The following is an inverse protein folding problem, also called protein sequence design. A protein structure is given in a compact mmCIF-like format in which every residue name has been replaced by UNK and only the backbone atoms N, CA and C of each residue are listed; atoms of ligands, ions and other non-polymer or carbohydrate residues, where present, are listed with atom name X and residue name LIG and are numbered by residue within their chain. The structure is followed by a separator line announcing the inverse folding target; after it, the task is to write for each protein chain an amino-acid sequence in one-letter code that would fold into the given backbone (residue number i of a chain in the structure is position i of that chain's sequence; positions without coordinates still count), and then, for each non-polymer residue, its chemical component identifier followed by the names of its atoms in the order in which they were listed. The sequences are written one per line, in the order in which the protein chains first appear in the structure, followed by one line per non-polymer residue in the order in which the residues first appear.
data_IF_868190974539
#
_entry.id   IF_868190974539
#
_cell.length_a   1.000
_cell.length_b   1.000
_cell.length_c   1.000
_cell.angle_alpha   90.00
_cell.angle_beta   90.00
_cell.angle_gamma   90.00
#
_symmetry.space_group_name_H-M   'P 1'
#
loop_
_entity.id
_entity.type
_entity.pdbx_description
1 polymer ?
#
# COMPACT_ATOMS: atom_id res chain seq x y z
N UNK A 1 5.33 -15.71 -18.24
CA UNK A 1 5.45 -17.16 -18.40
C UNK A 1 6.16 -16.86 -19.88
N UNK A 2 6.18 -16.54 -21.22
CA UNK A 2 6.51 -16.55 -22.30
C UNK A 2 8.34 -16.13 -21.92
N UNK A 3 8.34 -15.19 -21.45
CA UNK A 3 9.67 -15.11 -21.20
C UNK A 3 10.32 -15.92 -20.19
N UNK A 4 10.02 -16.19 -19.19
CA UNK A 4 10.59 -17.38 -18.63
C UNK A 4 10.72 -18.82 -19.00
N UNK A 5 10.20 -18.98 -20.15
CA UNK A 5 10.47 -20.34 -21.00
C UNK A 5 11.36 -19.93 -21.79
N UNK A 6 11.72 -18.26 -22.35
CA UNK A 6 12.75 -17.81 -22.86
C UNK A 6 14.04 -17.54 -22.40
N UNK A 7 13.85 -17.54 -20.84
CA UNK A 7 15.26 -17.57 -19.96
C UNK A 7 15.75 -19.27 -19.74
N UNK A 8 15.17 -20.28 -19.69
CA UNK A 8 15.47 -21.42 -20.15
C UNK A 8 16.08 -21.93 -21.25
N UNK A 9 15.78 -20.99 -22.46
CA UNK A 9 15.25 -21.79 -24.05
C UNK A 9 16.74 -21.39 -23.93
N UNK A 10 17.36 -20.14 -23.27
CA UNK A 10 18.71 -19.10 -23.59
C UNK A 10 18.73 -17.85 -24.59
N UNK A 11 17.43 -17.91 -24.75
CA UNK A 11 16.77 -16.51 -25.90
C UNK A 11 17.20 -15.28 -24.96
N UNK A 12 16.80 -15.53 -23.80
CA UNK A 12 17.34 -13.95 -22.75
C UNK A 12 17.80 -14.71 -21.84
N UNK A 13 18.77 -13.64 -20.98
CA UNK A 13 20.16 -14.06 -20.07
C UNK A 13 19.47 -13.50 -18.95
N UNK A 14 18.90 -12.76 -18.77
CA UNK A 14 18.36 -12.01 -17.18
C UNK A 14 17.03 -11.70 -17.47
N UNK A 15 15.91 -12.16 -16.12
CA UNK A 15 14.76 -11.61 -16.04
C UNK A 15 14.23 -10.94 -14.45
N UNK A 16 13.86 -9.74 -14.04
CA UNK A 16 13.25 -9.88 -13.10
C UNK A 16 12.10 -10.52 -13.27
N UNK A 17 11.31 -10.71 -11.95
CA UNK A 17 10.53 -12.07 -11.68
C UNK A 17 9.55 -11.10 -10.35
N UNK A 18 8.37 -10.37 -11.27
CA UNK A 18 7.41 -9.55 -10.26
C UNK A 18 6.42 -10.34 -9.77
N UNK A 19 6.25 -11.52 -10.07
CA UNK A 19 5.29 -12.82 -9.71
C UNK A 19 5.60 -13.86 -8.35
N UNK A 20 5.14 -13.48 -6.94
CA UNK A 20 5.53 -14.36 -6.01
C UNK A 20 5.62 -16.11 -6.11
N UNK A 21 4.34 -16.23 -7.18
CA UNK A 21 3.91 -17.74 -7.52
C UNK A 21 4.32 -18.27 -8.55
N UNK A 22 5.54 -17.27 -9.21
CA UNK A 22 5.77 -17.92 -10.78
C UNK A 22 7.42 -17.88 -9.94
N UNK A 23 8.07 -16.84 -9.11
CA UNK A 23 9.47 -17.60 -8.35
C UNK A 23 9.52 -18.56 -7.25
N UNK A 24 8.44 -18.77 -6.65
CA UNK A 24 8.49 -19.87 -5.77
C UNK A 24 8.30 -21.19 -6.52
N UNK A 25 7.36 -21.45 -7.57
CA UNK A 25 7.06 -22.13 -7.98
C UNK A 25 7.34 -22.90 -9.09
N UNK A 26 8.11 -21.48 -9.95
CA UNK A 26 7.82 -21.57 -11.69
C UNK A 26 9.45 -22.08 -12.22
N UNK A 27 10.55 -22.26 -11.29
CA UNK A 27 11.86 -22.22 -11.51
C UNK A 27 12.41 -23.87 -11.26
N UNK A 28 11.36 -24.21 -10.98
CA UNK A 28 12.21 -25.88 -11.05
C UNK A 28 12.09 -26.23 -12.39
N UNK A 29 13.43 -26.28 -12.79
CA UNK A 29 14.04 -26.64 -14.05
C UNK A 29 15.58 -26.60 -14.11
N UNK A 30 15.54 -27.87 -15.01
CA UNK A 30 16.98 -28.50 -15.39
C UNK A 30 17.71 -27.19 -14.84
N UNK A 31 18.09 -26.32 -16.02
CA UNK A 31 19.14 -25.14 -16.05
C UNK A 31 19.56 -24.70 -14.90
N UNK A 32 18.33 -24.50 -13.76
CA UNK A 32 18.13 -24.21 -12.38
C UNK A 32 19.13 -24.86 -11.57
N UNK A 33 18.69 -26.22 -11.43
CA UNK A 33 19.24 -27.48 -10.96
C UNK A 33 20.62 -27.38 -11.18
N UNK A 34 20.95 -27.59 -12.11
CA UNK A 34 22.20 -27.58 -12.43
C UNK A 34 23.44 -25.83 -12.57
N UNK A 35 22.45 -25.44 -11.77
CA UNK A 35 23.25 -23.80 -11.80
C UNK A 35 23.58 -23.08 -12.65
N UNK A 36 23.42 -23.64 -14.18
CA UNK A 36 23.33 -22.57 -15.16
C UNK A 36 22.38 -21.46 -15.50
N UNK A 37 21.18 -21.40 -14.42
CA UNK A 37 20.59 -20.29 -14.02
C UNK A 37 20.48 -19.82 -12.74
N UNK A 38 21.22 -19.04 -12.19
CA UNK A 38 20.98 -18.35 -10.36
C UNK A 38 19.77 -17.62 -10.21
N UNK A 39 19.21 -17.79 -9.44
CA UNK A 39 18.13 -17.17 -8.74
C UNK A 39 18.76 -16.52 -7.35
N UNK A 40 18.65 -15.04 -7.85
CA UNK A 40 19.05 -13.87 -6.36
C UNK A 40 17.63 -12.86 -6.25
N UNK A 41 17.97 -12.45 -4.89
CA UNK A 41 16.95 -11.87 -4.25
C UNK A 41 17.81 -10.43 -4.06
N UNK A 42 17.91 -9.41 -5.02
CA UNK A 42 18.64 -8.00 -4.24
C UNK A 42 17.81 -7.39 -3.69
N UNK A 43 18.35 -6.86 -2.41
CA UNK A 43 17.51 -5.71 -1.98
C UNK A 43 18.12 -4.58 -1.94
N UNK A 44 16.57 -3.83 -1.90
CA UNK A 44 17.18 -2.11 -1.80
C UNK A 44 16.53 -1.33 -0.70
N UNK A 45 16.84 0.06 -0.72
CA UNK A 45 16.14 0.91 0.09
C UNK A 45 15.05 2.20 -1.00
N UNK A 46 14.69 1.79 -2.32
CA UNK A 46 13.88 2.43 -2.86
C UNK A 46 12.35 2.29 -1.81
N UNK A 47 12.07 3.77 -2.02
CA UNK A 47 10.64 4.08 -1.61
C UNK A 47 9.49 2.66 -2.08
N UNK A 48 8.80 2.00 -1.16
CA UNK A 48 7.76 1.29 -1.60
C UNK A 48 6.79 2.26 -2.85
N UNK A 49 6.38 1.48 -3.92
CA UNK A 49 5.03 1.50 -3.86
C UNK A 49 3.81 1.39 -3.30
N UNK A 50 3.16 2.89 -3.07
CA UNK A 50 2.04 3.02 -2.13
C UNK A 50 1.15 2.10 -2.62
N UNK A 51 0.41 0.66 -2.58
CA UNK A 51 -0.43 0.41 -3.29
C UNK A 51 -1.69 -0.21 -2.12
N UNK A 52 -2.86 0.51 -1.91
CA UNK A 52 -3.64 0.50 -1.23
C UNK A 52 -5.40 0.12 -1.67
N UNK A 53 -6.14 -0.05 -0.50
CA UNK A 53 -7.45 0.13 -0.75
C UNK A 53 -7.77 2.13 -0.10
N UNK A 54 -8.01 2.28 -1.32
CA UNK A 54 -8.57 3.74 -1.48
C UNK A 54 -9.64 4.06 -0.96
N UNK A 55 -10.11 5.02 -0.22
CA UNK A 55 -11.51 4.89 0.28
C UNK A 55 -11.57 6.93 -0.62
N UNK A 56 -12.53 6.89 -0.82
CA UNK A 56 -13.21 7.88 -1.67
C UNK A 56 -14.01 8.96 -0.55
N UNK A 57 -13.48 9.76 0.10
CA UNK A 57 -13.61 10.79 1.41
C UNK A 57 -14.87 11.84 0.56
N UNK A 58 -15.36 11.63 -0.63
CA UNK A 58 -16.65 12.35 -0.42
C UNK A 58 -17.79 11.64 -0.91
N UNK A 59 -17.69 9.97 -0.35
CA UNK A 59 -18.64 9.35 0.27
C UNK A 59 -19.31 9.23 1.63
N UNK A 60 -20.43 9.70 1.74
CA UNK A 60 -20.29 10.28 3.26
C UNK A 60 -20.15 9.10 4.41
N UNK A 61 -20.13 7.84 3.36
CA UNK A 61 -20.22 6.64 4.84
C UNK A 61 -18.86 6.45 5.12
N UNK A 62 -17.91 7.36 4.61
CA UNK A 62 -16.49 7.61 4.75
C UNK A 62 -15.44 8.67 5.56
N UNK A 63 -17.02 9.69 5.75
CA UNK A 63 -16.82 10.84 6.30
C UNK A 63 -16.10 10.89 7.65
N UNK A 64 -16.48 10.14 8.32
CA UNK A 64 -15.85 9.63 10.05
C UNK A 64 -14.40 8.54 9.91
N UNK A 65 -13.90 8.78 10.18
CA UNK A 65 -12.43 8.07 10.36
C UNK A 65 -12.62 6.76 11.14
N UNK A 66 -13.59 6.32 12.10
CA UNK A 66 -13.79 5.03 12.45
C UNK A 66 -14.60 4.46 12.28
N UNK A 67 -15.44 4.65 11.01
CA UNK A 67 -15.74 3.89 10.05
C UNK A 67 -14.23 3.55 9.09
N UNK A 68 -13.37 3.99 8.03
CA UNK A 68 -12.58 3.79 7.81
C UNK A 68 -11.40 3.25 8.91
N UNK A 69 -11.51 3.18 9.91
CA UNK A 69 -10.53 2.46 10.80
C UNK A 69 -10.97 1.43 11.11
N UNK A 70 -12.50 0.83 11.14
CA UNK A 70 -13.05 -0.21 11.29
C UNK A 70 -13.08 -1.03 10.30
N UNK A 71 -13.25 -0.58 9.02
CA UNK A 71 -12.80 -1.27 7.98
C UNK A 71 -11.94 -2.37 7.99
N UNK A 72 -10.65 -1.21 8.13
CA UNK A 72 -8.97 -1.39 7.67
C UNK A 72 -8.69 -2.85 8.44
N UNK A 73 -9.53 -2.54 9.77
CA UNK A 73 -9.22 -3.71 10.64
C UNK A 73 -9.73 -5.37 10.25
N UNK A 74 -10.33 -5.37 9.51
CA UNK A 74 -11.20 -6.51 8.36
C UNK A 74 -10.11 -6.99 7.78
N UNK A 75 -9.23 -6.44 7.34
CA UNK A 75 -8.09 -6.69 5.97
C UNK A 75 -6.83 -7.76 6.51
N UNK A 76 -6.81 -9.05 6.33
CA UNK A 76 -5.99 -10.29 7.31
C UNK A 76 -4.81 -10.57 5.80
N UNK A 77 -3.71 -9.25 5.62
CA UNK A 77 -2.76 -9.19 4.99
C UNK A 77 -1.97 -10.54 5.44
N UNK A 78 -2.01 -11.48 6.58
CA UNK A 78 -0.90 -12.24 6.86
C UNK A 78 -1.19 -13.61 6.10
N UNK A 79 -3.07 -13.85 5.82
CA UNK A 79 -3.37 -15.22 5.57
C UNK A 79 -2.80 -14.67 3.73
N UNK A 80 -3.21 -13.84 3.61
CA UNK A 80 -3.26 -13.46 1.92
C UNK A 80 -1.54 -13.80 1.71
N UNK A 81 -0.75 -13.52 2.86
CA UNK A 81 0.86 -13.45 2.30
C UNK A 81 1.26 -14.80 2.11
N UNK A 82 0.49 -15.45 3.44
CA UNK A 82 1.16 -17.08 3.52
C UNK A 82 0.29 -17.72 2.67
N UNK A 83 -1.23 -17.76 2.15
CA UNK A 83 -1.82 -18.52 0.87
C UNK A 83 -1.52 -17.90 -0.31
N UNK A 84 -1.08 -16.73 -1.04
CA UNK A 84 -1.33 -16.76 -1.72
C UNK A 84 0.27 -15.99 -2.09
N UNK A 85 0.95 -15.69 -1.61
CA UNK A 85 2.22 -15.43 -1.56
C UNK A 85 3.25 -15.90 -0.75
N UNK A 86 3.58 -16.79 -0.60
CA UNK A 86 4.36 -17.61 0.22
C UNK A 86 5.38 -16.83 0.48
N UNK A 87 4.89 -15.68 1.67
CA UNK A 87 5.59 -15.22 2.64
C UNK A 87 6.34 -14.24 1.67
N UNK A 88 6.09 -13.60 0.14
CA UNK A 88 7.24 -13.28 -0.31
C UNK A 88 6.95 -11.32 -0.26
N UNK A 89 6.12 -11.28 0.50
CA UNK A 89 5.48 -9.84 0.51
C UNK A 89 5.73 -9.31 2.03
N UNK A 90 6.43 -8.01 2.39
CA UNK A 90 5.77 -7.16 3.89
C UNK A 90 4.68 -6.08 3.47
N UNK A 91 4.07 -5.99 4.94
CA UNK A 91 2.93 -4.95 4.55
C UNK A 91 3.62 -3.74 4.73
N UNK A 92 3.34 -2.80 3.84
CA UNK A 92 3.18 -1.58 3.59
C UNK A 92 2.88 -1.05 5.60
N UNK A 93 3.20 0.08 5.91
CA UNK A 93 3.31 0.53 7.03
C UNK A 93 3.28 2.20 6.96
N UNK A 94 3.30 2.85 6.08
CA UNK A 94 3.92 4.11 6.01
C UNK A 94 3.33 4.51 4.44
N UNK A 95 3.56 6.47 3.96
CA UNK A 95 3.08 6.54 3.18
C UNK A 95 4.52 6.06 2.04
N UNK A 96 5.73 6.13 3.21
CA UNK A 96 6.97 5.96 2.44
C UNK A 96 7.97 4.80 3.26
N UNK A 97 7.07 3.71 2.85
CA UNK A 97 7.31 2.37 3.52
C UNK A 97 8.75 2.16 2.64
N UNK A 98 9.42 1.81 3.17
CA UNK A 98 11.10 1.08 2.88
C UNK A 98 11.91 2.08 2.77
N UNK A 99 12.20 3.58 3.21
CA UNK A 99 12.69 4.57 3.43
C UNK A 99 12.87 5.05 4.52
N UNK A 100 13.86 6.38 4.73
CA UNK A 100 14.04 7.08 6.24
C UNK A 100 13.07 7.94 5.97
N UNK A 101 12.46 8.54 5.67
CA UNK A 101 11.30 9.51 4.92
C UNK A 101 10.03 9.02 5.98
N UNK A 102 10.10 7.21 6.08
CA UNK A 102 8.79 6.73 6.99
C UNK A 102 9.01 7.18 8.85
N UNK A 103 7.68 7.87 9.29
CA UNK A 103 7.64 8.16 10.99
C UNK A 103 7.57 6.90 11.40
N UNK A 104 8.80 6.17 12.79
CA UNK A 104 8.70 5.35 13.12
C UNK A 104 8.33 6.36 15.06
N UNK A 105 8.13 5.06 15.98
CA UNK A 105 7.66 5.49 17.00
C UNK A 105 6.87 6.65 17.44
N UNK A 106 7.04 7.07 18.81
CA UNK A 106 7.11 8.56 19.02
C UNK A 106 7.39 9.64 18.49
N UNK A 107 6.77 11.11 17.89
CA UNK A 107 7.82 12.25 17.35
C UNK A 107 8.92 12.30 17.86
N UNK A 108 10.31 12.86 17.52
CA UNK A 108 10.88 13.05 17.88
C UNK A 108 11.60 14.10 17.49
N UNK A 109 12.51 14.89 18.15
CA UNK A 109 13.75 16.00 17.17
C UNK A 109 12.59 17.64 16.65
N UNK A 110 13.18 17.31 15.81
CA UNK A 110 12.45 17.95 14.88
C UNK A 110 11.33 17.92 14.05
N UNK A 111 10.97 16.69 13.43
CA UNK A 111 9.58 16.19 13.70
C UNK A 111 8.54 16.52 14.36
N UNK A 112 9.07 16.33 15.95
CA UNK A 112 8.15 16.63 16.97
C UNK A 112 7.87 18.22 16.60
N UNK A 113 9.27 18.95 16.85
CA UNK A 113 8.98 20.54 16.74
C UNK A 113 7.92 21.22 15.91
N UNK A 114 8.30 20.69 14.30
CA UNK A 114 7.06 20.67 13.38
C UNK A 114 5.64 20.69 13.83
N UNK A 115 5.56 19.38 14.66
CA UNK A 115 4.19 19.03 14.85
C UNK A 115 3.82 20.05 15.79
N UNK A 116 4.23 20.53 17.24
CA UNK A 116 4.01 21.33 18.32
C UNK A 116 3.72 22.31 17.55
N UNK A 117 4.63 23.03 16.70
CA UNK A 117 3.83 24.09 16.29
C UNK A 117 2.44 24.01 15.21
N UNK A 118 2.07 22.97 14.64
CA UNK A 118 0.71 22.69 14.31
C UNK A 118 -0.33 22.40 15.43
N UNK A 119 0.53 21.99 17.08
CA UNK A 119 -0.59 21.25 18.03
C UNK A 119 -2.06 21.65 17.97
N UNK A 120 -2.88 23.00 17.44
CA UNK A 120 -3.69 22.98 17.32
C UNK A 120 -4.61 22.50 16.60
N UNK A 121 -3.91 22.26 15.75
CA UNK A 121 -4.98 21.86 14.43
C UNK A 121 -4.67 19.85 14.63
N UNK A 122 -4.07 19.75 15.27
CA UNK A 122 -4.00 18.05 15.09
C UNK A 122 -4.36 17.66 16.68
N UNK A 123 -5.41 16.33 16.30
CA UNK A 123 -5.24 15.48 17.33
C UNK A 123 -4.39 15.19 18.00
N UNK A 124 -4.44 14.71 19.66
CA UNK A 124 -3.40 14.38 20.58
C UNK A 124 -2.48 13.29 20.25
N UNK A 125 -3.48 12.25 19.72
CA UNK A 125 -2.77 10.69 19.39
C UNK A 125 -2.20 10.80 18.21
N UNK A 126 -1.28 11.86 17.71
CA UNK A 126 -0.40 12.08 16.44
C UNK A 126 0.90 12.46 17.34
N UNK A 127 0.75 12.34 18.56
CA UNK A 127 1.68 12.85 19.70
C UNK A 127 2.49 11.72 20.02
N UNK A 128 1.66 10.87 20.31
CA UNK A 128 1.90 9.12 20.68
C UNK A 128 2.64 8.26 19.35
N UNK A 129 2.35 7.24 19.90
CA UNK A 129 2.43 6.10 18.75
C UNK A 129 1.99 5.94 17.59
N UNK A 130 2.36 5.51 16.74
CA UNK A 130 1.84 5.34 15.12
C UNK A 130 0.34 4.47 15.19
N UNK A 131 -0.14 4.72 14.89
CA UNK A 131 -1.56 3.98 14.59
C UNK A 131 -1.16 2.22 14.20
N UNK A 132 -1.71 1.24 14.74
CA UNK A 132 -1.64 -0.22 14.84
C UNK A 132 -2.12 -0.41 13.36
N UNK A 133 -1.16 -1.54 12.48
CA UNK A 133 -1.27 -2.42 11.33
C UNK A 133 -2.13 -3.10 11.55
N UNK A 134 -2.96 -3.26 11.39
CA UNK A 134 -3.74 -5.21 11.95
C UNK A 134 -2.91 -6.24 11.42
N UNK A 135 -2.08 -7.20 12.29
CA UNK A 135 -1.57 -8.51 12.21
C UNK A 135 -2.41 -9.01 12.80
N UNK A 136 -3.26 -10.09 11.80
CA UNK A 136 -4.00 -11.08 11.45
C UNK A 136 -3.12 -12.65 12.57
N UNK A 137 -2.31 -12.62 12.94
CA UNK A 137 -1.62 -14.04 12.99
C UNK A 137 -2.59 -15.55 13.78
N UNK A 138 -3.45 -15.32 13.78
CA UNK A 138 -4.49 -16.54 14.09
C UNK A 138 -6.06 -15.56 14.19
N UNK A 139 -6.68 -17.07 14.25
CA UNK A 139 -7.94 -16.53 14.31
C UNK A 139 -8.97 -15.86 15.29
N UNK A 140 -8.02 -16.00 16.64
CA UNK A 140 -8.28 -15.35 17.81
C UNK A 140 -8.21 -14.11 17.53
N UNK A 141 -6.81 -13.56 17.13
CA UNK A 141 -6.55 -12.29 16.76
C UNK A 141 -7.26 -11.53 16.07
N UNK A 142 -7.56 -12.43 14.68
CA UNK A 142 -8.99 -11.76 13.55
C UNK A 142 -9.89 -11.45 14.18
N UNK A 143 -10.50 -11.86 15.16
CA UNK A 143 -12.03 -12.16 16.15
C UNK A 143 -11.60 -10.84 16.90
N UNK A 144 -11.01 -10.56 17.57
CA UNK A 144 -9.93 -9.35 18.67
C UNK A 144 -10.81 -8.18 17.11
N UNK A 145 -9.40 -8.05 16.68
CA UNK A 145 -9.73 -7.08 15.44
C UNK A 145 -11.50 -6.61 15.31
N UNK A 146 -11.81 -8.07 14.69
CA UNK A 146 -13.50 -7.91 14.17
C UNK A 146 -14.21 -7.35 15.47
N UNK A 147 -14.53 -7.49 16.47
CA UNK A 147 -15.11 -7.29 17.65
C UNK A 147 -14.48 -5.41 18.14
N UNK A 148 -13.62 -5.02 17.82
CA UNK A 148 -12.74 -3.80 17.27
C UNK A 148 -13.61 -2.91 16.35
N UNK A 149 -13.60 -3.49 15.15
CA UNK A 149 -14.34 -2.96 13.94
C UNK A 149 -15.95 -2.76 14.18
N UNK A 150 -16.42 -3.80 15.38
CA UNK A 150 -18.05 -3.72 15.25
C UNK A 150 -17.77 -2.29 15.84
N UNK A 151 -17.38 -1.98 17.11
CA UNK A 151 -17.35 -0.96 18.27
C UNK A 151 -17.06 0.12 17.54
N UNK A 152 -16.34 0.43 16.69
CA UNK A 152 -15.89 1.67 16.53
C UNK A 152 -16.97 1.86 15.47
N UNK A 153 -17.47 1.04 14.76
CA UNK A 153 -19.03 1.42 13.73
C UNK A 153 -20.34 1.88 14.58
N UNK A 154 -20.17 1.50 15.94
CA UNK A 154 -21.22 1.43 16.72
C UNK A 154 -21.14 2.83 17.43
N UNK A 155 -20.15 3.14 17.67
CA UNK A 155 -19.33 4.97 18.38
C UNK A 155 -19.51 5.63 17.23
N UNK A 156 -19.10 5.42 15.97
CA UNK A 156 -19.52 6.25 14.49
C UNK A 156 -21.06 6.38 14.24
N UNK A 157 -21.90 5.69 14.96
CA UNK A 157 -23.55 5.87 14.66
C UNK A 157 -24.16 4.68 13.74
N UNK A 158 -23.52 3.65 13.71
CA UNK A 158 -23.84 2.34 13.46
C UNK A 158 -24.81 1.26 14.15
N UNK A 159 -25.66 0.50 13.87
CA UNK A 159 -26.05 0.00 14.62
C UNK A 159 -26.07 -2.17 14.08
N UNK A 160 -26.26 -2.57 14.68
CA UNK A 160 -26.85 -4.05 14.20
C UNK A 160 -27.66 -4.37 14.32
N UNK A 161 -28.45 -4.49 12.88
CA UNK A 161 -30.14 -5.25 12.59
C UNK A 161 -30.16 -5.84 11.56
N UNK A 162 -31.12 -6.84 11.90
CA UNK A 162 -31.26 -8.43 10.88
C UNK A 162 -29.75 -8.64 9.87
N UNK A 163 -28.92 -8.52 10.72
CA UNK A 163 -27.75 -9.11 10.16
C UNK A 163 -26.56 -8.27 9.57
N UNK A 164 -27.50 -6.83 9.40
CA UNK A 164 -26.74 -5.61 8.58
C UNK A 164 -26.39 -4.64 9.86
N UNK A 165 -25.22 -3.69 9.44
CA UNK A 165 -24.63 -2.98 9.88
C UNK A 165 -25.55 -1.75 9.28
N UNK A 166 -25.86 -0.98 10.03
CA UNK A 166 -26.92 0.11 9.63
C UNK A 166 -26.77 1.61 10.65
N UNK A 167 -26.57 2.60 9.63
CA UNK A 167 -26.76 3.48 9.97
C UNK A 167 -28.11 4.10 11.18
N UNK A 168 -28.19 4.54 12.45
CA UNK A 168 -29.16 4.21 12.71
C UNK A 168 -29.84 5.90 12.66
N UNK A 169 -29.31 6.77 11.92
CA UNK A 169 -29.97 7.83 11.86
C UNK A 169 -30.93 7.51 10.83
N UNK A 170 -30.42 7.39 9.49
CA UNK A 170 -30.81 7.13 7.58
C UNK A 170 -31.32 6.17 8.06
N UNK A 171 -31.06 4.82 8.61
CA UNK A 171 -31.79 3.63 8.41
C UNK A 171 -31.06 3.07 7.18
N UNK A 172 -30.62 3.73 6.68
CA UNK A 172 -28.96 2.72 5.30
C UNK A 172 -28.16 1.82 5.75
N UNK A 173 -28.15 0.58 4.99
CA UNK A 173 -26.90 -0.16 5.28
C UNK A 173 -25.31 0.15 4.86
N UNK A 174 -24.19 -0.18 5.82
CA UNK A 174 -23.47 0.53 5.15
C UNK A 174 -22.69 -0.77 4.07
N UNK A 175 -23.00 -0.13 2.95
CA UNK A 175 -22.82 -1.50 1.71
C UNK A 175 -21.55 -0.52 0.83
N UNK A 176 -20.38 -1.32 0.24
CA UNK A 176 -19.38 -0.74 0.04
C UNK A 176 -18.89 -1.37 -1.18
N UNK A 177 -18.69 -0.74 -2.63
CA UNK A 177 -18.11 -1.33 -3.81
C UNK A 177 -16.89 -1.03 -3.71
N UNK A 178 -15.53 -2.11 -4.00
CA UNK A 178 -14.05 -2.17 -4.29
C UNK A 178 -14.16 -1.79 -6.02
N UNK A 179 -13.89 -0.87 -6.55
CA UNK A 179 -13.40 -1.17 -7.75
C UNK A 179 -11.71 -1.79 -8.32
N UNK A 180 -12.09 -2.18 -8.91
CA UNK A 180 -11.01 -2.50 -9.85
C UNK A 180 -10.58 -2.47 -11.15
N UNK A 181 -9.65 -2.61 -11.83
CA UNK A 181 -9.13 -2.62 -13.46
C UNK A 181 -8.99 -4.15 -13.83
N UNK A 182 -9.52 -5.01 -14.68
CA UNK A 182 -9.46 -6.34 -15.43
C UNK A 182 -7.93 -7.02 -15.59
N UNK A 183 -7.15 -5.96 -15.59
CA UNK A 183 -5.59 -6.25 -15.56
C UNK A 183 -5.10 -7.07 -14.04
N UNK A 184 -5.44 -6.61 -12.96
CA UNK A 184 -5.10 -6.67 -12.11
C UNK A 184 -6.05 -7.80 -11.08
N UNK A 185 -7.26 -7.94 -11.48
CA UNK A 185 -8.49 -8.15 -10.95
C UNK A 185 -8.43 -9.67 -10.85
N UNK A 186 -7.77 -10.65 -11.17
CA UNK A 186 -7.76 -11.93 -10.96
C UNK A 186 -6.76 -12.20 -10.07
N UNK A 187 -5.58 -11.72 -9.88
CA UNK A 187 -5.41 -11.39 -8.55
C UNK A 187 -5.51 -11.29 -7.39
N UNK A 188 -6.09 -9.90 -7.20
CA UNK A 188 -7.20 -9.55 -6.30
C UNK A 188 -8.12 -10.09 -6.07
N UNK A 189 -8.72 -10.87 -6.89
CA UNK A 189 -10.19 -11.33 -6.59
C UNK A 189 -10.14 -12.48 -5.34
N UNK A 190 -8.75 -12.87 -4.69
CA UNK A 190 -8.35 -14.35 -4.20
C UNK A 190 -8.03 -13.60 -2.66
N UNK A 191 -7.58 -12.39 -2.95
CA UNK A 191 -7.39 -11.72 -1.56
C UNK A 191 -8.21 -11.05 -0.96
N UNK A 192 -9.61 -10.33 -2.00
CA UNK A 192 -10.93 -9.48 -1.51
C UNK A 192 -11.53 -10.85 -1.16
N UNK A 193 -11.74 -11.96 -1.23
CA UNK A 193 -12.14 -12.67 -0.50
C UNK A 193 -12.64 -12.74 0.69
N UNK A 194 -11.73 -13.23 1.83
CA UNK A 194 -11.24 -13.45 3.43
C UNK A 194 -11.68 -11.59 3.54
N UNK A 195 -11.20 -10.62 3.00
CA UNK A 195 -11.38 -9.04 3.11
C UNK A 195 -13.09 -9.31 3.66
N UNK A 196 -13.77 -9.54 2.45
CA UNK A 196 -15.87 -9.97 1.96
C UNK A 196 -15.83 -10.33 3.31
N UNK A 197 -15.45 -11.62 3.60
CA UNK A 197 -16.13 -12.55 5.01
C UNK A 197 -15.88 -12.16 5.75
N UNK A 198 -14.78 -11.30 6.25
CA UNK A 198 -14.36 -11.06 7.63
C UNK A 198 -15.21 -9.57 8.01
N UNK A 199 -15.89 -8.64 7.09
CA UNK A 199 -16.98 -7.75 6.59
C UNK A 199 -18.12 -8.41 6.79
N UNK A 200 -18.85 -9.22 6.29
CA UNK A 200 -19.77 -10.10 6.24
C UNK A 200 -19.91 -10.47 7.83
N UNK A 201 -18.92 -10.61 8.48
CA UNK A 201 -19.23 -11.14 10.05
C UNK A 201 -19.83 -9.96 11.06
N UNK A 202 -19.38 -8.81 10.64
CA UNK A 202 -19.80 -7.56 11.43
C UNK A 202 -20.95 -6.27 10.82
N UNK A 203 -21.50 -7.40 10.19
CA UNK A 203 -22.93 -6.92 8.79
C UNK A 203 -22.57 -5.83 7.92
N UNK A 204 -21.04 -5.89 7.48
CA UNK A 204 -20.88 -4.75 6.63
C UNK A 204 -20.74 -5.77 5.09
N UNK A 205 -21.49 -5.13 4.09
CA UNK A 205 -21.75 -5.33 2.82
C UNK A 205 -20.60 -4.77 1.65
N UNK A 206 -18.96 -5.89 1.46
CA UNK A 206 -18.50 -5.39 0.59
C UNK A 206 -18.89 -5.88 -0.52
N UNK A 207 -18.79 -5.71 -2.16
CA UNK A 207 -18.82 -6.25 -3.18
C UNK A 207 -17.19 -5.66 -3.86
N UNK A 208 -16.90 -6.79 -4.85
CA UNK A 208 -15.50 -6.15 -5.71
C UNK A 208 -16.06 -6.56 -6.86
N UNK A 209 -15.42 -5.33 -7.80
CA UNK A 209 -16.04 -4.98 -9.16
C UNK A 209 -15.34 -4.77 -10.14
N UNK A 210 -14.64 -6.03 -10.87
CA UNK A 210 -13.35 -5.56 -12.18
C UNK A 210 -14.30 -4.91 -13.14
N UNK A 211 -13.82 -3.73 -13.66
CA UNK A 211 -14.05 -3.32 -15.08
C UNK A 211 -12.86 -3.52 -16.25
N UNK A 212 -13.51 -2.82 -17.28
CA UNK A 212 -12.51 -2.47 -18.42
C UNK A 212 -11.94 -1.25 -18.10
N UNK A 213 -10.44 -0.96 -18.47
CA UNK A 213 -9.31 -0.34 -18.01
C UNK A 213 -10.17 1.47 -18.52
N UNK A 214 -10.87 1.13 -19.58
CA UNK A 214 -11.31 2.42 -20.30
C UNK A 214 -12.68 3.28 -19.20
N UNK A 215 -13.26 2.24 -18.76
CA UNK A 215 -14.55 2.26 -17.58
C UNK A 215 -13.99 2.33 -16.27
N UNK A 216 -12.58 1.74 -16.08
CA UNK A 216 -12.44 2.06 -14.77
C UNK A 216 -11.63 3.53 -14.62
N UNK A 217 -11.10 4.24 -15.79
CA UNK A 217 -10.68 5.14 -16.15
C UNK A 217 -11.73 6.80 -15.83
N UNK A 218 -12.72 6.37 -16.82
CA UNK A 218 -13.66 7.34 -16.51
C UNK A 218 -14.63 7.66 -14.94
N UNK A 219 -14.11 6.10 -14.88
CA UNK A 219 -15.06 6.46 -13.11
C UNK A 219 -13.92 7.13 -12.06
N UNK A 220 -12.68 6.72 -12.21
CA UNK A 220 -11.83 7.28 -11.53
C UNK A 220 -11.71 9.27 -11.61
N UNK A 221 -11.68 9.34 -13.42
CA UNK A 221 -12.00 10.73 -13.37
C UNK A 221 -12.56 11.47 -12.70
N UNK A 222 -13.96 11.22 -12.47
CA UNK A 222 -15.24 11.12 -11.85
C UNK A 222 -15.44 11.09 -10.58
N UNK A 223 -14.51 10.33 -10.18
CA UNK A 223 -14.36 9.90 -8.68
C UNK A 223 -15.89 8.97 -8.49
N UNK A 224 -15.95 8.55 -9.25
CA UNK A 224 -17.07 7.50 -8.90
C UNK A 224 -16.92 6.16 -8.68
N UNK A 225 -17.08 6.07 -7.02
CA UNK A 225 -16.46 4.94 -6.74
C UNK A 225 -16.62 5.09 -5.05
N UNK A 226 -16.99 4.03 -4.33
CA UNK A 226 -16.69 3.58 -2.73
C UNK A 226 -15.23 3.60 -2.68
N UNK A 227 -14.57 2.74 -2.73
CA UNK A 227 -13.10 2.52 -2.23
C UNK A 227 -12.62 1.73 -3.73
N UNK A 228 -11.49 1.98 -3.96
CA UNK A 228 -10.61 1.75 -5.19
C UNK A 228 -9.20 1.01 -4.72
N UNK A 229 -8.64 0.23 -5.79
CA UNK A 229 -7.55 -0.87 -5.90
C UNK A 229 -6.70 0.45 -6.87
N UNK A 230 -5.49 0.97 -5.89
CA UNK A 230 -4.55 2.11 -6.47
C UNK A 230 -3.59 1.73 -5.87
N UNK A 231 -2.46 2.40 -6.81
CA UNK A 231 -1.20 2.25 -6.85
C UNK A 231 -0.27 3.36 -6.73
N UNK A 232 0.31 4.76 -6.17
CA UNK A 232 1.23 5.69 -6.37
C UNK A 232 2.62 5.48 -6.09
N UNK A 233 2.84 5.91 -7.34
CA UNK A 233 4.56 5.77 -7.53
C UNK A 233 5.02 6.53 -6.50
N UNK A 234 6.05 6.35 -5.44
CA UNK A 234 6.45 7.77 -4.77
C UNK A 234 8.35 7.14 -4.92
N UNK A 235 8.07 9.06 -4.92
CA UNK A 235 9.62 9.34 -5.53
C UNK A 235 10.33 9.12 -4.46
N UNK A 236 11.83 8.70 -4.59
CA UNK A 236 12.92 8.91 -3.74
C UNK A 236 13.18 10.30 -3.63
N UNK A 237 12.80 11.55 -3.87
CA UNK A 237 13.00 12.85 -3.40
C UNK A 237 11.22 13.40 -3.44
N UNK A 238 10.17 12.65 -2.86
CA UNK A 238 8.73 13.61 -3.02
C UNK A 238 9.19 15.29 -2.53
N UNK A 239 7.93 15.90 -4.27
CA UNK A 239 7.85 17.25 -3.79
C UNK A 239 5.90 17.68 -4.54
N UNK A 240 6.49 18.18 -5.30
CA UNK A 240 5.44 18.69 -6.37
C UNK A 240 4.29 18.12 -6.02
N UNK A 241 4.26 16.86 -6.49
CA UNK A 241 3.79 15.58 -7.29
C UNK A 241 2.90 15.16 -5.86
N UNK A 242 3.15 15.47 -4.60
CA UNK A 242 2.57 15.17 -3.47
C UNK A 242 1.33 16.57 -3.39
N UNK A 243 1.29 17.67 -3.66
CA UNK A 243 0.07 18.69 -3.83
C UNK A 243 -0.95 17.96 -4.61
N UNK A 244 -0.76 17.34 -5.81
CA UNK A 244 -1.60 16.54 -6.91
C UNK A 244 -2.18 14.99 -6.12
N UNK A 245 -1.28 14.80 -5.08
CA UNK A 245 -2.11 13.20 -4.75
C UNK A 245 -2.57 13.20 -3.37
N UNK A 246 -2.21 14.37 -2.53
CA UNK A 246 -3.08 14.86 -1.30
C UNK A 246 -3.47 16.08 -0.59
N UNK A 247 -3.19 16.83 -1.92
CA UNK A 247 -3.00 18.60 -1.30
C UNK A 247 -4.63 19.01 -1.91
N UNK A 248 -4.93 19.66 -0.82
CA UNK A 248 -6.72 19.93 -0.32
C UNK A 248 -7.22 20.49 -1.73
N UNK A 249 -6.54 21.27 -2.57
CA UNK A 249 -6.80 22.13 -3.87
C UNK A 249 -7.33 21.14 -4.65
N UNK A 250 -6.28 19.66 -4.74
CA UNK A 250 -6.63 18.97 -6.21
C UNK A 250 -7.72 17.66 -5.89
N UNK A 251 -8.70 18.24 -4.40
CA UNK A 251 -9.43 17.20 -4.34
C UNK A 251 -10.69 17.30 -4.92
N UNK A 252 -10.97 18.33 -5.81
CA UNK A 252 -12.50 18.37 -6.50
C UNK A 252 -11.92 18.93 -7.73
N UNK A 253 -10.94 18.39 -8.45
CA UNK A 253 -10.37 18.87 -9.57
C UNK A 253 -10.61 17.08 -10.31
N UNK A 254 -11.73 17.17 -11.57
CA UNK A 254 -11.43 16.19 -12.06
C UNK A 254 -10.22 15.08 -12.66
N UNK A 255 -10.03 14.14 -12.93
CA UNK A 255 -8.92 13.57 -13.30
C UNK A 255 -7.58 13.79 -12.81
N UNK A 256 -7.65 14.78 -11.06
CA UNK A 256 -6.36 14.91 -10.47
C UNK A 256 -6.05 13.66 -9.51
N UNK A 257 -4.82 13.34 -9.70
CA UNK A 257 -4.40 12.10 -8.21
C UNK A 257 -4.87 12.02 -7.06
N UNK A 258 -5.27 12.90 -6.75
CA UNK A 258 -6.02 12.91 -5.39
C UNK A 258 -7.24 12.33 -5.31
N UNK A 259 -7.46 11.37 -5.56
CA UNK A 259 -8.41 10.03 -5.37
C UNK A 259 -9.04 10.01 -4.47
N UNK A 260 -8.33 10.38 -3.48
CA UNK A 260 -8.71 9.80 -2.14
C UNK A 260 -10.37 11.05 -1.96
N UNK A 261 -9.77 12.20 -1.95
CA UNK A 261 -10.30 13.44 -1.84
C UNK A 261 -10.16 13.58 -0.50
N UNK A 262 -8.73 14.08 -0.59
CA UNK A 262 -8.22 14.30 1.00
C UNK A 262 -8.22 16.18 0.85
N UNK A 263 -8.65 16.71 1.74
CA UNK A 263 -8.89 17.91 2.49
C UNK A 263 -8.45 17.91 4.04
N UNK A 264 -6.97 18.03 4.06
CA UNK A 264 -6.53 18.43 5.12
C UNK A 264 -5.51 19.36 5.01
N UNK A 265 -5.53 20.44 5.64
CA UNK A 265 -4.76 21.48 5.80
C UNK A 265 -3.50 21.49 6.62
N UNK A 266 -3.49 20.84 7.55
CA UNK A 266 -2.53 20.50 7.98
C UNK A 266 -1.55 19.58 7.34
N UNK A 267 -1.75 18.81 6.32
CA UNK A 267 -1.36 17.88 5.61
C UNK A 267 -0.97 18.62 4.82
N UNK A 268 -1.49 19.72 4.01
CA UNK A 268 -1.13 21.14 3.26
C UNK A 268 0.17 21.85 3.38
N UNK A 269 0.00 22.21 4.87
CA UNK A 269 1.18 23.03 5.09
C UNK A 269 2.62 22.11 5.43
N UNK A 270 2.24 20.55 5.81
CA UNK A 270 3.86 19.54 5.75
C UNK A 270 4.08 19.75 4.54
N UNK A 271 3.19 19.75 3.67
CA UNK A 271 3.91 19.11 1.96
C UNK A 271 4.34 19.92 2.07
N UNK A 272 3.99 21.87 2.13
CA UNK A 272 4.92 22.79 1.55
C UNK A 272 5.79 22.93 2.08
N UNK A 273 6.03 22.65 3.22
CA UNK A 273 7.72 22.46 4.43
C UNK A 273 8.28 21.82 4.25
N UNK A 274 8.26 20.27 3.70
CA UNK A 274 9.43 19.89 2.93
C UNK A 274 10.09 20.21 1.04
N UNK A 275 9.39 20.69 0.72
CA UNK A 275 8.82 21.19 -0.84
C UNK A 275 9.84 22.52 -0.48
N UNK A 276 9.86 23.26 0.41
CA UNK A 276 10.87 24.45 0.67
C UNK A 276 11.58 24.30 1.39
N UNK A 277 12.14 23.29 2.50
CA UNK A 277 13.08 22.72 3.12
C UNK A 277 14.60 23.24 2.60
N UNK A 278 15.54 23.33 2.98
CA UNK A 278 16.86 23.70 2.99
C UNK A 278 17.88 22.58 2.98
N UNK A 279 17.42 21.89 3.51
CA UNK A 279 18.55 20.73 4.33
C UNK A 279 17.86 19.32 4.60
N UNK A 280 18.80 18.46 4.41
CA UNK A 280 18.13 16.93 4.69
C UNK A 280 17.42 16.53 5.61
N UNK A 281 17.85 17.11 6.88
CA UNK A 281 17.18 17.14 7.95
C UNK A 281 15.89 17.42 7.95
N UNK A 282 15.73 18.67 8.02
CA UNK A 282 14.50 19.65 7.77
C UNK A 282 13.18 18.73 6.67
N UNK A 283 13.63 18.69 5.62
CA UNK A 283 12.93 17.47 4.74
C UNK A 283 12.71 16.68 5.33
N UNK A 284 13.39 15.69 5.46
CA UNK A 284 12.86 14.68 6.56
C UNK A 284 12.16 14.64 7.69
N UNK A 285 12.13 15.63 8.19
CA UNK A 285 10.95 16.01 9.87
C UNK A 285 9.98 16.45 8.92
N UNK A 286 9.77 17.50 8.32
CA UNK A 286 8.66 17.51 7.48
C UNK A 286 8.21 15.86 7.27
N UNK A 287 8.45 15.33 5.89
CA UNK A 287 8.28 14.19 5.55
C UNK A 287 7.23 13.38 6.84
N UNK A 288 8.53 12.95 7.37
CA UNK A 288 7.90 12.25 8.47
C UNK A 288 6.43 12.54 9.95
N UNK A 289 6.71 14.08 9.65
CA UNK A 289 5.68 14.52 10.47
C UNK A 289 3.98 14.68 9.33
N UNK A 290 4.56 14.13 8.11
CA UNK A 290 3.36 14.43 7.26
C UNK A 290 2.86 13.04 6.86
N UNK A 291 3.81 11.47 6.80
CA UNK A 291 3.17 10.52 7.12
C UNK A 291 2.66 9.87 8.26
N UNK A 292 3.12 10.57 9.31
CA UNK A 292 2.23 10.51 10.55
C UNK A 292 0.99 10.57 10.83
N UNK A 293 0.96 12.29 10.31
CA UNK A 293 -0.27 12.90 10.46
C UNK A 293 -1.33 11.80 9.35
N UNK A 294 -0.87 11.79 8.27
CA UNK A 294 -2.12 10.85 7.13
C UNK A 294 -2.08 9.89 7.55
N UNK A 295 -1.47 9.00 8.50
CA UNK A 295 -1.74 7.64 8.97
C UNK A 295 -2.44 7.78 9.95
N UNK A 296 -2.97 8.73 11.05
CA UNK A 296 -3.83 9.29 11.65
C UNK A 296 -5.20 8.88 11.12
N UNK A 297 -5.24 9.54 9.55
CA UNK A 297 -6.58 9.27 9.23
C UNK A 297 -7.49 8.50 7.83
N UNK A 298 -6.44 7.30 8.44
CA UNK A 298 -6.66 6.20 7.65
C UNK A 298 -7.64 6.54 6.27
N UNK A 299 -7.05 6.56 5.62
CA UNK A 299 -7.61 7.44 3.94
C UNK A 299 -7.28 6.11 3.29
N UNK A 300 -6.65 4.72 3.55
CA UNK A 300 -6.31 4.34 2.92
C UNK A 300 -5.88 3.08 3.94
N UNK A 301 -6.07 1.45 2.91
CA UNK A 301 -5.68 1.07 3.71
C UNK A 301 -4.26 0.22 2.97
N UNK A 302 -3.03 0.36 3.99
CA UNK A 302 -2.11 -0.20 3.13
C UNK A 302 -1.75 -1.70 2.47
N UNK A 303 -1.62 -1.96 1.30
CA UNK A 303 -1.34 -3.18 0.92
C UNK A 303 0.48 -4.03 1.54
N UNK A 304 0.80 -3.54 0.36
CA UNK A 304 2.16 -5.44 0.57
C UNK A 304 2.72 -4.35 -0.52
N UNK A 305 4.39 -4.85 -0.03
CA UNK A 305 5.72 -4.66 -1.10
C UNK A 305 6.43 -5.42 -1.10
N UNK A 306 7.78 -5.75 -2.02
CA UNK A 306 8.81 -6.91 -1.91
C UNK A 306 10.08 -5.56 -1.24
N UNK A 307 10.48 -6.37 -0.84
CA UNK A 307 11.89 -5.07 -0.34
C UNK A 307 12.86 -5.46 -0.60
N UNK A 308 12.72 -6.32 -2.05
CA UNK A 308 13.96 -6.98 -2.75
C UNK A 308 13.43 -7.16 -4.19
N UNK A 309 14.38 -7.17 -5.43
CA UNK A 309 13.65 -7.56 -6.58
C UNK A 309 14.40 -8.82 -6.68
N UNK A 310 13.46 -9.80 -7.74
CA UNK A 310 13.83 -10.95 -7.90
C UNK A 310 14.33 -11.38 -9.12
N UNK A 311 15.39 -11.92 -9.36
CA UNK A 311 16.25 -12.08 -10.40
C UNK A 311 16.41 -13.00 -10.88
N UNK A 312 16.25 -13.56 -11.99
CA UNK A 312 17.06 -14.97 -12.39
C UNK A 312 17.73 -14.71 -13.85
N UNK A 313 18.80 -15.09 -13.52
CA UNK A 313 20.03 -15.00 -14.61
C UNK A 313 21.31 -15.96 -14.68
N UNK A 314 21.67 -16.26 -16.52
CA UNK A 314 22.62 -16.92 -16.55
C UNK A 314 24.00 -17.02 -15.81
N UNK A 315 24.40 -17.73 -15.40
CA UNK A 315 25.87 -17.78 -14.58
C UNK A 315 26.94 -17.31 -15.22
N UNK A 316 27.16 -16.68 -16.68
CA UNK A 316 27.57 -15.97 -17.09
C UNK A 316 28.39 -14.83 -16.94
N UNK A 317 26.85 -13.97 -15.70
CA UNK A 317 27.10 -12.71 -14.97
C UNK A 317 27.50 -12.94 -13.49
N UNK A 318 28.22 -11.82 -13.10
CA UNK A 318 28.98 -11.37 -12.17
C UNK A 318 28.23 -9.92 -11.87
N UNK A 319 28.01 -9.41 -10.45
CA UNK A 319 28.12 -8.06 -10.45
C UNK A 319 28.21 -7.62 -8.93
N UNK A 320 28.70 -6.86 -8.77
CA UNK A 320 29.27 -5.77 -7.74
C UNK A 320 28.21 -6.96 -6.48
N UNK A 321 28.55 -7.28 -5.53
CA UNK A 321 28.46 -8.15 -3.87
C UNK A 321 28.29 -7.01 -2.96
N UNK A 322 28.37 -6.29 -2.51
CA UNK A 322 28.06 -4.80 -2.01
C UNK A 322 26.92 -4.24 -2.37
N UNK A 323 25.64 -4.35 -2.07
CA UNK A 323 24.04 -3.91 -2.21
C UNK A 323 24.25 -2.48 -2.66
N UNK A 324 24.31 -2.29 -3.84
CA UNK A 324 23.48 -0.69 -4.38
C UNK A 324 22.26 -0.75 -3.94
N UNK A 325 22.48 0.52 -2.90
CA UNK A 325 20.82 0.75 -2.28
C UNK A 325 19.77 1.39 -3.13
N UNK A 326 19.99 1.32 -4.65
CA UNK A 326 18.99 1.20 -5.24
C UNK A 326 18.55 0.01 -6.34
N UNK A 327 18.67 -1.64 -5.74
CA UNK A 327 18.81 -2.35 -6.00
C UNK A 327 18.65 -2.87 -7.39
N UNK A 328 18.62 -3.64 -8.10
CA UNK A 328 18.95 -4.02 -9.84
C UNK A 328 19.40 -3.47 -10.33
N UNK A 329 21.09 -3.08 -10.85
CA UNK A 329 21.39 -2.42 -11.85
C UNK A 329 21.79 -3.20 -13.29
N UNK A 330 21.39 -3.39 -14.12
CA UNK A 330 21.98 -4.55 -15.18
C UNK A 330 23.41 -4.28 -15.40
N UNK A 331 23.57 -2.95 -15.87
CA UNK A 331 24.25 -1.37 -16.51
C UNK A 331 25.34 -1.94 -15.73
N UNK A 332 25.80 -2.45 -14.33
CA UNK A 332 26.84 -2.36 -13.50
C UNK A 332 27.29 -4.09 -13.76
N UNK A 333 26.46 -5.04 -14.05
CA UNK A 333 26.99 -6.10 -14.19
C UNK A 333 27.76 -6.71 -15.42
N UNK A 334 28.81 -7.31 -15.30
CA UNK A 334 29.93 -7.82 -15.88
C UNK A 334 29.79 -9.52 -16.72
N UNK A 335 30.27 -9.63 -17.34
CA UNK A 335 30.35 -11.01 -18.00
C UNK A 335 31.48 -11.93 -17.55
N UNK A 336 31.45 -13.04 -16.86
CA UNK A 336 33.12 -13.85 -15.53
C UNK A 336 33.94 -13.72 -17.44
N UNK A 337 35.53 -13.47 -17.21
CA UNK A 337 36.36 -13.78 -18.34
C UNK A 337 36.01 -15.90 -17.93
N UNK A 338 36.48 -15.98 -19.54
CA UNK A 338 35.87 -17.14 -20.15
C UNK A 338 34.81 -17.98 -19.85
N UNK A 339 33.39 -16.92 -19.61
CA UNK A 339 32.27 -17.67 -19.86
C UNK A 339 31.90 -17.29 -21.51
N UNK A 340 31.25 -18.17 -21.76
CA UNK A 340 31.09 -18.33 -23.42
C UNK A 340 29.29 -17.92 -23.48
#
# INVERSE_FOLDING_TARGET
TVTLQALFAGNIDLREEYIAKIWVTGYDNEQVKKGKIKKEEIGHNNTAILQSFVFNLRRPQFADKRVRQAISLAFNFEWANEKLFYNQYRRLDSYFSNSDMAATGKPQGKELDILRKLARELPPEVFGSLPEIPRHTDYRRTREYLKRAAALLEEAGYGFQDGKMVNTTTGEPLEIEVLSNTANGAAFTRVMLPFIKNLEKIGVKMTFRNVELNIFKNRMDNFDFDMAILSFPMSQMPGNEQKEMWGSTAAGNKGSMNLAGTKNPTADKLIDGFIQAQNKPDYLAYLRAFDRVMRHEYYLIPQWYAPYQRVAYRDKFEHPKTGLKVGLQPMTWWIKAGAK
#
